data_IF_455451358973
#
_entry.id   IF_455451358973
#
_cell.length_a   1.000
_cell.length_b   1.000
_cell.length_c   1.000
_cell.angle_alpha   90.00
_cell.angle_beta   90.00
_cell.angle_gamma   90.00
#
_symmetry.space_group_name_H-M   'P 1'
#
loop_
_entity.id
_entity.type
_entity.pdbx_description
1 polymer ?
#
# COMPACT_ATOMS: atom_id res chain seq x y z
N UNK A 1 -19.62 -12.17 -37.64
CA UNK A 1 -19.92 -13.31 -36.47
C UNK A 1 -19.44 -14.78 -36.67
N UNK A 2 -17.93 -15.15 -36.52
CA UNK A 2 -17.98 -16.52 -36.94
C UNK A 2 -18.09 -17.56 -35.85
N UNK A 3 -19.29 -18.28 -36.69
CA UNK A 3 -20.28 -19.21 -36.12
C UNK A 3 -19.27 -20.57 -35.43
N UNK A 4 -18.30 -20.96 -36.04
CA UNK A 4 -17.49 -21.80 -35.84
C UNK A 4 -16.56 -21.92 -34.66
N UNK A 5 -16.56 -21.13 -34.27
CA UNK A 5 -15.43 -20.84 -32.99
C UNK A 5 -14.98 -21.24 -32.26
N UNK A 6 -16.45 -22.11 -31.57
CA UNK A 6 -16.50 -23.04 -30.65
C UNK A 6 -16.59 -24.35 -30.96
N UNK A 7 -16.48 -24.75 -32.20
CA UNK A 7 -16.74 -26.05 -32.33
C UNK A 7 -15.21 -26.79 -32.80
N UNK A 8 -14.69 -26.05 -32.57
CA UNK A 8 -12.88 -26.74 -32.71
C UNK A 8 -11.97 -25.89 -31.51
N UNK A 9 -11.36 -26.38 -30.79
CA UNK A 9 -10.45 -25.88 -29.64
C UNK A 9 -9.27 -25.67 -29.94
N UNK A 10 -9.26 -24.28 -29.89
CA UNK A 10 -8.14 -23.71 -30.27
C UNK A 10 -6.35 -24.02 -29.05
N UNK A 11 -5.33 -24.16 -30.13
CA UNK A 11 -4.52 -24.34 -28.95
C UNK A 11 -4.15 -23.39 -27.83
N UNK A 12 -3.94 -23.68 -26.58
CA UNK A 12 -3.45 -22.74 -25.77
C UNK A 12 -1.64 -22.85 -25.67
N UNK A 13 -1.78 -21.24 -25.88
CA UNK A 13 0.46 -21.07 -26.35
C UNK A 13 0.42 -20.76 -24.79
N UNK A 14 1.82 -21.34 -24.24
CA UNK A 14 2.21 -21.96 -22.82
C UNK A 14 3.35 -20.70 -23.31
N UNK A 15 3.58 -20.57 -21.36
CA UNK A 15 4.64 -19.41 -21.61
C UNK A 15 6.37 -19.76 -21.42
N UNK A 16 7.08 -19.33 -21.75
CA UNK A 16 8.36 -19.51 -22.04
C UNK A 16 8.95 -19.12 -20.27
N UNK A 17 9.79 -20.08 -19.48
CA UNK A 17 10.86 -19.77 -18.66
C UNK A 17 11.90 -19.14 -18.03
N UNK A 18 12.20 -18.10 -17.38
CA UNK A 18 13.73 -17.54 -18.02
C UNK A 18 14.68 -18.93 -17.88
N UNK A 19 15.53 -18.58 -18.66
CA UNK A 19 16.68 -19.08 -18.90
C UNK A 19 17.42 -19.36 -17.97
N UNK A 20 18.37 -20.98 -17.61
CA UNK A 20 19.10 -21.38 -16.31
C UNK A 20 20.20 -20.32 -16.48
N UNK A 21 20.96 -19.87 -17.25
CA UNK A 21 22.31 -19.13 -16.80
C UNK A 21 21.28 -17.86 -16.32
N UNK A 22 20.39 -17.35 -16.17
CA UNK A 22 19.85 -16.29 -15.89
C UNK A 22 18.89 -16.02 -14.95
N UNK A 23 19.13 -17.45 -14.12
CA UNK A 23 18.14 -18.20 -12.82
C UNK A 23 17.78 -16.84 -11.71
N UNK A 24 19.39 -16.59 -12.08
CA UNK A 24 19.76 -15.74 -10.27
C UNK A 24 19.07 -14.25 -10.18
N UNK A 25 18.37 -13.72 -11.81
CA UNK A 25 17.94 -12.61 -11.87
C UNK A 25 16.22 -12.55 -11.30
N UNK A 26 15.78 -13.55 -10.74
CA UNK A 26 14.48 -14.00 -10.36
C UNK A 26 13.97 -14.64 -11.75
N UNK A 27 12.30 -14.02 -11.41
CA UNK A 27 11.62 -14.23 -12.12
C UNK A 27 11.54 -13.31 -13.99
N UNK A 28 11.46 -14.26 -14.91
CA UNK A 28 11.71 -13.31 -16.34
C UNK A 28 9.84 -12.39 -16.54
N UNK A 29 9.61 -11.40 -15.94
CA UNK A 29 8.89 -10.40 -16.11
C UNK A 29 8.06 -10.80 -17.72
N UNK A 30 6.93 -10.40 -17.89
CA UNK A 30 6.13 -10.40 -19.11
C UNK A 30 5.46 -9.42 -18.99
N UNK A 31 4.85 -8.90 -20.23
CA UNK A 31 3.37 -7.94 -20.51
C UNK A 31 2.93 -7.70 -19.68
N UNK A 32 2.52 -8.60 -19.01
CA UNK A 32 0.83 -8.29 -17.85
C UNK A 32 1.38 -8.10 -16.36
N UNK A 33 2.60 -8.48 -16.44
CA UNK A 33 3.33 -7.78 -14.64
C UNK A 33 4.02 -6.74 -14.88
N UNK A 34 4.57 -5.93 -16.43
CA UNK A 34 5.21 -4.85 -16.78
C UNK A 34 3.46 -4.10 -16.32
N UNK A 35 2.27 -4.45 -16.98
CA UNK A 35 0.98 -3.26 -16.79
C UNK A 35 0.85 -3.58 -15.63
N UNK A 36 1.14 -4.27 -14.42
CA UNK A 36 0.96 -4.43 -13.04
C UNK A 36 1.63 -3.25 -12.76
N UNK A 37 3.01 -3.04 -12.76
CA UNK A 37 4.16 -1.99 -12.12
C UNK A 37 3.60 -0.70 -13.21
N UNK A 38 3.37 -0.76 -13.84
CA UNK A 38 3.52 0.42 -14.63
C UNK A 38 2.19 1.42 -13.97
N UNK A 39 0.75 0.49 -13.88
CA UNK A 39 -0.29 1.25 -13.28
C UNK A 39 0.09 1.43 -11.53
N UNK A 40 0.79 0.56 -11.07
CA UNK A 40 1.39 0.73 -10.07
C UNK A 40 1.98 2.17 -9.30
N UNK A 41 3.10 2.65 -10.79
CA UNK A 41 4.12 3.59 -10.59
C UNK A 41 2.96 4.83 -10.60
N UNK A 42 2.56 4.32 -11.54
CA UNK A 42 1.34 5.91 -11.95
C UNK A 42 0.26 6.06 -11.06
N UNK A 43 0.02 5.72 -10.40
CA UNK A 43 -0.69 5.60 -8.60
C UNK A 43 0.31 6.48 -7.92
N UNK A 44 1.39 5.91 -7.78
CA UNK A 44 2.03 6.36 -7.09
C UNK A 44 2.32 7.63 -7.17
N UNK A 45 2.78 8.18 -8.60
CA UNK A 45 2.93 9.73 -8.90
C UNK A 45 1.66 10.52 -8.93
N UNK A 46 0.87 9.93 -9.16
CA UNK A 46 -0.15 10.72 -9.36
C UNK A 46 -0.64 11.20 -7.63
N UNK A 47 -0.83 10.18 -6.73
CA UNK A 47 -0.72 10.72 -5.48
C UNK A 47 0.61 11.94 -4.74
N UNK A 48 1.79 11.24 -5.26
CA UNK A 48 2.70 12.45 -4.94
C UNK A 48 2.52 13.98 -5.43
N UNK A 49 1.98 13.85 -6.57
CA UNK A 49 1.68 15.10 -7.44
C UNK A 49 0.78 15.88 -6.90
N UNK A 50 -0.63 15.09 -6.30
CA UNK A 50 -1.34 15.05 -5.53
C UNK A 50 -1.46 16.06 -4.25
N UNK A 51 -0.17 15.69 -3.57
CA UNK A 51 0.31 15.90 -2.15
C UNK A 51 1.12 17.41 -2.66
N UNK A 52 1.77 17.69 -3.56
CA UNK A 52 2.48 18.41 -3.39
C UNK A 52 1.84 19.97 -3.85
N UNK A 53 0.90 19.59 -4.63
CA UNK A 53 -0.27 20.75 -5.37
C UNK A 53 -0.79 21.18 -4.26
N UNK A 54 -1.09 20.40 -3.06
CA UNK A 54 -1.87 20.92 -1.52
C UNK A 54 -0.80 21.49 -1.17
N UNK A 55 0.39 21.06 -0.92
CA UNK A 55 1.26 21.54 -0.29
C UNK A 55 1.70 22.78 -0.51
N UNK A 56 1.70 22.84 -1.96
CA UNK A 56 2.02 24.40 -2.29
C UNK A 56 0.63 25.13 -2.60
N UNK A 57 -0.01 24.79 -2.11
CA UNK A 57 -1.09 26.20 -2.32
C UNK A 57 -1.83 25.93 -0.70
N UNK A 58 -1.03 25.54 0.04
CA UNK A 58 -1.19 25.52 1.87
C UNK A 58 -1.46 26.75 2.17
N UNK A 59 -2.53 27.42 2.56
CA UNK A 59 -2.63 28.40 3.76
C UNK A 59 -2.10 28.82 4.52
N UNK A 60 -0.85 28.99 4.60
CA UNK A 60 -0.58 30.00 6.38
C UNK A 60 -1.22 30.14 7.12
N UNK A 61 -2.30 30.74 7.30
CA UNK A 61 -3.08 31.27 8.28
C UNK A 61 -4.18 29.86 8.98
N UNK A 62 -4.26 28.94 7.53
CA UNK A 62 -5.29 27.92 8.04
C UNK A 62 -5.16 27.56 9.83
N UNK A 63 -6.54 27.30 10.27
CA UNK A 63 -6.47 26.75 11.56
C UNK A 63 -7.75 25.42 11.65
N UNK A 64 -7.28 24.68 12.50
CA UNK A 64 -7.76 23.67 12.64
C UNK A 64 -8.36 22.93 13.60
N UNK A 65 -9.08 23.16 14.99
CA UNK A 65 -9.63 22.61 16.21
C UNK A 65 -8.51 21.78 16.65
N UNK A 66 -8.44 20.54 15.65
CA UNK A 66 -7.72 19.33 16.28
C UNK A 66 -6.36 19.87 16.32
N UNK A 67 -5.37 20.81 16.07
CA UNK A 67 -4.26 21.34 16.15
C UNK A 67 -4.32 21.85 17.64
N UNK A 68 -5.11 21.92 18.72
CA UNK A 68 -4.64 22.09 19.72
C UNK A 68 -4.12 20.45 20.32
N UNK A 69 -4.94 19.44 19.81
CA UNK A 69 -4.86 18.14 20.36
C UNK A 69 -3.51 17.03 19.47
N UNK A 70 -3.34 17.20 18.52
CA UNK A 70 -2.24 16.88 17.43
C UNK A 70 -0.54 17.61 17.83
N UNK A 71 0.62 16.78 17.54
CA UNK A 71 1.49 17.03 17.81
C UNK A 71 2.33 16.93 16.74
N UNK A 72 3.56 18.34 16.23
CA UNK A 72 4.13 18.11 14.88
C UNK A 72 5.81 18.12 15.94
N UNK A 73 6.72 17.15 15.57
CA UNK A 73 7.77 17.11 16.02
C UNK A 73 8.98 18.62 15.67
N UNK A 74 9.40 19.22 16.62
CA UNK A 74 9.80 20.56 16.22
C UNK A 74 10.93 20.75 15.64
N UNK A 75 11.71 19.25 15.18
CA UNK A 75 13.03 19.29 14.51
C UNK A 75 12.66 18.32 13.52
N UNK A 76 12.07 17.95 13.14
CA UNK A 76 11.42 17.08 11.81
C UNK A 76 10.58 17.43 10.88
N UNK A 77 9.53 18.72 11.67
CA UNK A 77 7.97 18.89 11.13
C UNK A 77 7.02 17.49 10.34
N UNK A 78 7.51 16.12 11.30
CA UNK A 78 6.67 15.49 10.94
C UNK A 78 5.95 15.51 12.09
N UNK A 79 3.67 14.91 11.83
CA UNK A 79 3.17 14.67 12.88
C UNK A 79 3.66 13.58 13.69
N UNK A 80 3.53 13.67 15.31
CA UNK A 80 4.04 12.61 15.95
C UNK A 80 2.75 12.37 16.75
N UNK A 81 2.79 11.05 17.02
CA UNK A 81 1.48 10.15 18.06
C UNK A 81 1.40 11.15 19.54
N UNK A 82 0.57 12.07 20.13
CA UNK A 82 0.75 12.41 21.65
C UNK A 82 0.66 11.00 22.67
N UNK A 83 1.60 11.74 23.15
CA UNK A 83 2.05 10.15 24.94
C UNK A 83 0.74 9.21 25.16
N UNK A 84 -0.47 10.51 25.33
CA UNK A 84 -1.45 10.06 25.80
C UNK A 84 -2.35 8.69 24.55
N UNK A 85 -2.42 9.39 23.37
CA UNK A 85 -2.46 8.11 21.85
C UNK A 85 -1.95 6.71 21.61
N UNK A 86 -0.32 7.19 22.17
CA UNK A 86 0.56 6.07 22.60
C UNK A 86 -0.10 4.71 23.62
N UNK A 87 -0.21 6.05 24.70
CA UNK A 87 -0.21 5.01 26.44
C UNK A 87 -1.95 4.43 25.74
N UNK A 88 -3.02 4.69 24.63
CA UNK A 88 -4.16 4.16 24.78
C UNK A 88 -4.11 2.71 23.63
N UNK A 89 -2.92 3.04 22.65
CA UNK A 89 -2.63 1.73 21.79
C UNK A 89 -1.91 0.51 22.54
N UNK A 90 -1.01 0.94 23.32
CA UNK A 90 -0.24 0.07 24.59
C UNK A 90 -1.53 -0.71 24.88
N UNK A 91 -2.38 -0.09 25.83
CA UNK A 91 -3.63 -0.87 26.82
C UNK A 91 -4.36 -1.54 25.38
N UNK A 92 -4.79 -0.48 24.64
CA UNK A 92 -5.28 -1.70 22.85
C UNK A 92 -4.77 -3.38 22.83
N UNK A 93 -3.88 -3.18 22.93
CA UNK A 93 -2.49 -4.04 22.51
C UNK A 93 -2.44 -5.61 23.83
N UNK A 94 -2.61 -4.50 24.71
CA UNK A 94 -2.47 -5.56 26.17
C UNK A 94 -3.88 -6.16 26.84
N UNK A 95 -4.83 -5.67 26.57
CA UNK A 95 -6.48 -6.09 26.72
C UNK A 95 -6.73 -6.50 24.92
N UNK A 96 -6.15 -6.68 24.33
CA UNK A 96 -6.11 -8.10 23.04
C UNK A 96 -5.52 -9.17 23.70
N UNK A 97 -4.26 -9.47 24.27
CA UNK A 97 -3.36 -10.42 24.63
C UNK A 97 -4.39 -11.13 25.73
N UNK A 98 -4.68 -10.94 26.59
CA UNK A 98 -5.73 -11.09 27.69
C UNK A 98 -6.67 -11.94 27.32
N UNK A 99 -7.37 -11.09 26.37
CA UNK A 99 -8.74 -11.91 25.79
C UNK A 99 -8.13 -12.97 24.56
N UNK A 100 -7.30 -13.06 24.55
CA UNK A 100 -6.90 -14.42 23.68
C UNK A 100 -6.35 -15.35 24.74
N UNK A 101 -5.75 -15.02 25.77
CA UNK A 101 -5.36 -16.14 26.36
C UNK A 101 -6.35 -16.82 27.44
N UNK A 102 -7.46 -15.92 27.77
CA UNK A 102 -8.84 -16.34 28.21
C UNK A 102 -10.25 -17.49 27.46
N UNK A 103 -9.57 -17.03 26.15
CA UNK A 103 -10.25 -17.71 25.00
C UNK A 103 -9.25 -19.61 24.66
N UNK A 104 -8.10 -19.63 25.31
CA UNK A 104 -8.08 -20.77 24.97
C UNK A 104 -7.55 -22.08 25.81
N UNK A 105 -8.48 -21.93 27.25
CA UNK A 105 -8.67 -22.35 27.94
C UNK A 105 -10.07 -23.50 28.50
N UNK A 106 -10.62 -23.45 27.23
CA UNK A 106 -12.33 -24.19 27.10
C UNK A 106 -11.84 -24.79 26.05
#
# INVERSE_FOLDING_TARGET
>A
MSSLRNAIKRVTHKERAQPTARKHLGLLEKHSDYKQRANNFHKKEKRIKALNERAHNRNPDEFYMAMNSSQVDAKTGQHKKTDAALLREVRSCEERTTNSEERSDD
#
